data_IF_963078508401
#
_entry.id   IF_963078508401
#
_cell.length_a   1.000
_cell.length_b   1.000
_cell.length_c   1.000
_cell.angle_alpha   90.00
_cell.angle_beta   90.00
_cell.angle_gamma   90.00
#
_symmetry.space_group_name_H-M   'P 1'
#
loop_
_entity.id
_entity.type
_entity.pdbx_description
1 polymer ?
#
# COMPACT_ATOMS: atom_id res chain seq x y z
N UNK A 1 6.78 13.49 -12.47
CA UNK A 1 7.99 13.01 -12.96
C UNK A 1 8.36 11.81 -13.42
N UNK A 2 6.83 11.07 -14.04
CA UNK A 2 6.80 10.43 -14.77
C UNK A 2 7.06 10.56 -16.30
N UNK A 3 7.55 11.97 -16.76
CA UNK A 3 8.16 12.24 -17.80
C UNK A 3 9.62 12.60 -18.16
N UNK A 4 10.20 12.12 -16.57
CA UNK A 4 11.83 12.85 -17.20
C UNK A 4 12.17 11.14 -16.81
N UNK A 5 11.47 10.16 -16.22
CA UNK A 5 12.03 8.59 -16.14
C UNK A 5 11.19 7.84 -17.25
N UNK A 6 11.22 7.94 -18.33
CA UNK A 6 10.78 6.68 -19.17
C UNK A 6 10.33 5.34 -18.87
N UNK A 7 11.01 5.49 -17.35
CA UNK A 7 10.67 3.83 -16.92
C UNK A 7 9.52 3.66 -16.05
N UNK A 8 8.93 2.38 -16.28
CA UNK A 8 7.95 2.30 -15.33
C UNK A 8 8.43 0.93 -13.77
N UNK A 9 9.68 1.82 -13.57
CA UNK A 9 10.22 1.18 -12.37
C UNK A 9 9.97 1.80 -11.44
N UNK A 10 8.96 2.99 -11.19
CA UNK A 10 8.30 3.10 -9.92
C UNK A 10 9.20 4.07 -9.11
N UNK A 11 8.98 4.38 -7.86
CA UNK A 11 9.40 4.58 -6.44
C UNK A 11 11.11 4.43 -6.35
N UNK A 12 11.11 3.01 -6.57
CA UNK A 12 12.61 2.01 -6.44
C UNK A 12 13.79 2.80 -7.44
N UNK A 13 13.18 3.13 -8.13
CA UNK A 13 14.23 3.50 -9.10
C UNK A 13 14.67 4.98 -9.06
N UNK A 14 13.64 5.99 -8.98
CA UNK A 14 13.93 7.15 -8.87
C UNK A 14 14.66 7.91 -7.31
N UNK A 15 14.33 6.94 -6.48
CA UNK A 15 15.35 7.12 -5.07
C UNK A 15 16.37 6.51 -5.27
N UNK A 16 16.53 5.48 -6.15
CA UNK A 16 18.45 4.70 -6.69
C UNK A 16 19.21 5.52 -7.06
N UNK A 17 18.64 6.59 -8.33
CA UNK A 17 19.13 7.43 -9.01
C UNK A 17 19.25 8.85 -8.37
N UNK A 18 18.92 9.11 -7.21
CA UNK A 18 18.73 10.26 -6.29
C UNK A 18 19.92 9.93 -5.49
N UNK A 19 19.10 8.97 -4.38
CA UNK A 19 20.12 8.81 -3.27
C UNK A 19 20.92 7.66 -3.16
N UNK A 20 21.33 6.56 -4.29
CA UNK A 20 22.48 5.44 -4.23
C UNK A 20 21.41 4.08 -4.30
N UNK A 21 21.93 2.81 -4.93
CA UNK A 21 21.34 2.12 -3.96
C UNK A 21 21.16 1.40 -2.90
N UNK A 22 21.22 2.11 -2.14
CA UNK A 22 21.10 1.37 -0.38
C UNK A 22 19.75 2.46 -0.22
N UNK A 23 19.15 3.06 -0.38
CA UNK A 23 18.23 4.22 -0.41
C UNK A 23 17.19 3.74 -1.42
N UNK A 24 17.73 3.61 -2.23
CA UNK A 24 16.66 2.88 -2.81
C UNK A 24 16.34 1.39 -2.71
N UNK A 25 17.14 0.65 -2.33
CA UNK A 25 16.50 -0.69 -1.38
C UNK A 25 15.54 -0.48 0.05
N UNK A 26 16.25 0.61 0.56
CA UNK A 26 15.12 1.25 1.74
C UNK A 26 14.31 1.31 1.56
N UNK A 27 13.71 2.55 0.92
CA UNK A 27 12.52 2.72 -0.07
C UNK A 27 11.72 1.25 -0.46
N UNK A 28 12.22 0.90 -1.21
CA UNK A 28 11.22 -0.98 -1.82
C UNK A 28 10.82 -1.52 -0.61
N UNK A 29 11.99 -1.96 0.44
CA UNK A 29 11.82 -2.33 1.73
C UNK A 29 10.67 -1.43 2.31
N UNK A 30 10.53 -0.85 2.75
CA UNK A 30 9.27 0.15 3.21
C UNK A 30 8.73 0.24 2.60
N UNK A 31 8.09 0.27 1.26
CA UNK A 31 6.73 0.07 0.68
C UNK A 31 6.10 -0.91 0.53
N UNK A 32 7.13 -2.16 0.19
CA UNK A 32 6.50 -3.34 0.32
C UNK A 32 5.93 -4.39 1.43
N UNK A 33 6.69 -3.72 2.76
CA UNK A 33 6.18 -3.75 4.00
C UNK A 33 4.92 -3.14 4.71
N UNK A 34 5.31 -1.60 4.02
CA UNK A 34 3.74 -1.28 4.17
C UNK A 34 2.46 -1.53 3.27
N UNK A 35 2.51 -2.31 1.96
CA UNK A 35 1.93 -2.96 1.61
C UNK A 35 1.14 -3.94 2.15
N UNK A 36 2.19 -4.53 2.40
CA UNK A 36 2.18 -6.37 3.54
C UNK A 36 1.17 -5.35 4.82
N UNK A 37 1.76 -4.60 5.40
CA UNK A 37 0.43 -4.18 6.34
C UNK A 37 -0.54 -3.87 5.69
N UNK A 38 -0.75 -2.82 5.10
CA UNK A 38 -2.23 -2.64 4.73
C UNK A 38 -3.25 -3.78 3.55
N UNK A 39 -2.25 -4.56 3.39
CA UNK A 39 -2.75 -5.97 2.85
C UNK A 39 -3.48 -6.83 4.53
N UNK A 40 -3.60 -6.91 5.36
CA UNK A 40 -3.64 -6.99 6.61
C UNK A 40 -4.79 -6.73 6.72
N UNK A 41 -5.30 -5.73 6.56
CA UNK A 41 -6.48 -5.16 6.97
C UNK A 41 -8.02 -5.92 6.05
N UNK A 42 -7.23 -6.23 4.96
CA UNK A 42 -8.58 -6.75 3.80
C UNK A 42 -9.34 -8.02 4.84
N UNK A 43 -8.40 -9.11 4.98
CA UNK A 43 -9.21 -10.04 5.20
C UNK A 43 -9.80 -9.88 6.47
N UNK A 44 -9.63 -8.87 7.19
CA UNK A 44 -10.72 -8.79 8.76
C UNK A 44 -11.46 -8.08 8.46
N UNK A 45 -11.75 -7.10 7.97
CA UNK A 45 -12.50 -6.11 7.00
C UNK A 45 -13.72 -7.77 6.49
N UNK A 46 -12.99 -8.12 5.36
CA UNK A 46 -13.68 -9.07 4.67
C UNK A 46 -14.77 -9.79 5.74
N UNK A 47 -13.80 -10.41 6.74
CA UNK A 47 -14.40 -12.11 7.75
C UNK A 47 -15.67 -10.72 8.27
N UNK A 48 -15.30 -9.37 8.37
CA UNK A 48 -16.53 -8.91 9.85
C UNK A 48 -17.81 -8.21 8.85
N UNK A 49 -17.90 -8.37 7.40
CA UNK A 49 -18.48 -8.13 6.28
C UNK A 49 -19.01 -9.58 6.14
N UNK A 50 -18.79 -10.52 6.32
CA UNK A 50 -19.26 -11.99 5.40
C UNK A 50 -19.98 -12.75 6.62
N UNK A 51 -19.36 -12.08 7.95
CA UNK A 51 -20.03 -13.11 9.28
C UNK A 51 -21.65 -12.13 9.30
N UNK A 52 -21.60 -11.11 9.09
CA UNK A 52 -22.84 -9.76 8.88
C UNK A 52 -23.93 -10.32 7.56
N UNK A 53 -23.18 -10.91 6.72
CA UNK A 53 -23.64 -11.09 5.24
C UNK A 53 -24.38 -12.51 5.07
N UNK A 54 -24.13 -13.93 5.79
CA UNK A 54 -23.95 -15.49 5.66
C UNK A 54 -25.58 -15.40 5.94
N UNK A 55 -26.64 -14.37 6.50
CA UNK A 55 -27.73 -14.51 6.82
C UNK A 55 -28.78 -14.60 5.64
N UNK A 56 -28.78 -13.71 4.54
CA UNK A 56 -29.31 -14.06 3.58
C UNK A 56 -28.80 -13.64 2.27
N UNK A 57 -28.72 -15.00 1.46
CA UNK A 57 -28.57 -14.91 -0.15
C UNK A 57 -28.79 -15.67 -1.13
N UNK A 58 -29.93 -15.48 -1.52
CA UNK A 58 -30.34 -16.15 -2.74
C UNK A 58 -30.93 -15.45 -3.73
N UNK A 59 -30.53 -15.67 -5.11
CA UNK A 59 -31.09 -15.11 -6.18
C UNK A 59 -30.63 -13.33 -6.58
N UNK A 60 -30.17 -12.73 -7.38
CA UNK A 60 -30.07 -13.47 -8.83
C UNK A 60 -28.95 -11.99 -9.93
N UNK A 61 -28.77 -12.77 -10.93
CA UNK A 61 -28.33 -12.35 -12.32
C UNK A 61 -28.23 -11.06 -12.78
N UNK A 62 -27.25 -10.94 -13.54
CA UNK A 62 -26.52 -9.72 -14.62
C UNK A 62 -26.11 -8.15 -13.55
N UNK A 63 -24.51 -8.41 -13.58
CA UNK A 63 -24.20 -6.73 -13.86
C UNK A 63 -22.81 -6.88 -14.28
N UNK A 64 -23.01 -6.81 -15.08
CA UNK A 64 -21.41 -7.00 -15.88
C UNK A 64 -21.11 -5.61 -17.04
N UNK A 65 -22.24 -5.37 -17.78
CA UNK A 65 -22.22 -4.33 -18.68
C UNK A 65 -21.98 -2.57 -18.64
N UNK A 66 -22.75 -2.33 -16.91
CA UNK A 66 -22.03 -1.27 -16.52
C UNK A 66 -20.58 -0.58 -16.26
N UNK A 67 -19.96 -1.58 -16.25
CA UNK A 67 -18.61 -1.56 -15.08
C UNK A 67 -17.37 -0.33 -16.56
N UNK A 68 -17.83 -0.82 -17.69
CA UNK A 68 -16.67 -0.05 -18.33
C UNK A 68 -16.67 1.28 -18.93
N UNK A 69 -17.66 2.10 -18.66
CA UNK A 69 -18.26 3.38 -18.73
C UNK A 69 -17.68 4.24 -17.60
N UNK A 70 -17.32 3.73 -16.65
CA UNK A 70 -17.22 4.77 -15.50
C UNK A 70 -15.85 5.17 -15.23
N UNK A 71 -14.55 4.88 -15.78
CA UNK A 71 -13.52 5.29 -15.59
C UNK A 71 -12.99 7.06 -15.79
N UNK A 72 -14.25 7.69 -16.44
CA UNK A 72 -13.84 9.14 -16.92
C UNK A 72 -13.97 10.00 -15.72
N UNK A 73 -14.82 9.67 -14.88
CA UNK A 73 -15.29 10.29 -13.84
C UNK A 73 -14.92 9.48 -12.71
N UNK A 74 -14.08 9.08 -12.72
CA UNK A 74 -13.19 8.85 -11.61
C UNK A 74 -13.34 9.55 -10.00
N UNK A 75 -12.80 10.56 -10.37
CA UNK A 75 -12.62 12.12 -9.28
C UNK A 75 -13.94 12.41 -8.47
N UNK A 76 -14.73 12.49 -9.79
CA UNK A 76 -16.24 12.52 -8.89
C UNK A 76 -17.12 11.68 -8.44
N UNK A 77 -16.72 10.49 -8.94
CA UNK A 77 -17.10 9.31 -7.78
C UNK A 77 -16.42 9.27 -6.65
N UNK A 78 -14.65 9.34 -7.09
CA UNK A 78 -14.43 9.33 -5.63
C UNK A 78 -15.02 10.55 -4.30
N UNK A 79 -15.35 11.69 -5.02
CA UNK A 79 -15.72 12.46 -4.27
C UNK A 79 -16.84 12.29 -3.75
N UNK A 80 -18.25 11.87 -4.28
CA UNK A 80 -19.60 11.73 -3.94
C UNK A 80 -19.70 10.54 -3.47
N UNK A 81 -18.31 9.08 -3.87
CA UNK A 81 -18.61 8.17 -2.72
C UNK A 81 -18.11 8.18 -1.41
N UNK A 82 -17.70 9.07 -1.09
CA UNK A 82 -16.77 9.50 -0.05
C UNK A 82 -17.63 10.40 1.14
N UNK A 83 -18.29 11.66 0.61
CA UNK A 83 -18.97 12.60 1.27
C UNK A 83 -20.76 12.32 1.12
N UNK A 84 -21.21 11.47 0.36
CA UNK A 84 -22.63 11.45 0.97
C UNK A 84 -22.52 9.83 1.63
N UNK A 85 -22.56 9.38 1.20
CA UNK A 85 -22.46 8.09 2.50
C UNK A 85 -22.06 8.89 3.75
N UNK A 86 -20.79 9.88 4.29
CA UNK A 86 -20.49 10.68 5.21
C UNK A 86 -22.08 11.79 5.72
N UNK A 87 -22.25 12.42 4.83
CA UNK A 87 -23.28 12.95 4.79
C UNK A 87 -24.76 12.31 5.38
N UNK A 88 -24.92 11.59 4.92
CA UNK A 88 -26.16 10.61 4.93
C UNK A 88 -26.34 10.05 6.22
N UNK A 89 -25.13 9.84 6.83
CA UNK A 89 -24.88 9.07 7.60
C UNK A 89 -24.89 10.07 9.28
N UNK A 90 -24.15 11.05 8.96
CA UNK A 90 -24.42 11.96 9.83
C UNK A 90 -25.42 12.78 10.14
N UNK A 91 -26.45 13.05 9.12
CA UNK A 91 -27.97 13.55 8.55
C UNK A 91 -28.95 12.73 9.51
N UNK A 92 -28.99 11.61 8.94
CA UNK A 92 -29.95 10.41 9.53
C UNK A 92 -29.99 10.10 10.82
N UNK A 93 -28.97 9.90 11.38
CA UNK A 93 -28.60 9.57 13.17
C UNK A 93 -27.97 10.30 13.73
N UNK A 94 -28.87 10.71 14.84
CA UNK A 94 -27.44 10.94 16.30
C UNK A 94 -26.23 10.82 15.91
N UNK A 95 -25.46 11.48 16.23
CA UNK A 95 -24.09 11.13 15.93
C UNK A 95 -23.27 11.13 17.62
N UNK A 96 -23.30 9.59 18.11
CA UNK A 96 -22.90 9.25 18.69
C UNK A 96 -21.89 8.43 18.88
N UNK A 97 -20.22 9.14 18.33
CA UNK A 97 -19.28 9.01 18.32
C UNK A 97 -18.70 7.44 18.69
N UNK A 98 -19.45 7.06 19.62
CA UNK A 98 -18.93 5.37 20.47
C UNK A 98 -19.63 4.02 19.32
N UNK A 99 -20.80 4.39 18.21
CA UNK A 99 -20.94 3.67 18.00
C UNK A 99 -20.45 3.66 16.46
N UNK A 100 -19.56 4.74 16.13
CA UNK A 100 -18.79 4.33 14.86
C UNK A 100 -17.87 3.43 14.52
N UNK A 101 -17.87 2.49 14.41
CA UNK A 101 -17.22 1.15 14.15
C UNK A 101 -17.45 0.32 12.96
N UNK A 102 -15.98 -0.92 12.48
CA UNK A 102 -15.79 -0.90 11.64
C UNK A 102 -17.50 -1.51 11.07
N UNK A 103 -18.28 -1.49 10.10
CA UNK A 103 -19.10 -1.85 9.75
C UNK A 103 -20.87 -0.81 10.04
N UNK A 104 -19.94 0.12 10.78
CA UNK A 104 -21.34 1.11 10.80
C UNK A 104 -22.25 1.70 10.16
N UNK A 105 -21.39 1.29 8.63
CA UNK A 105 -22.45 2.18 7.74
C UNK A 105 -23.40 1.03 6.87
N UNK A 106 -23.00 -0.04 7.33
CA UNK A 106 -23.64 -0.96 7.15
C UNK A 106 -25.15 -0.71 7.93
N UNK A 107 -25.13 -0.48 9.17
CA UNK A 107 -26.20 -0.31 10.19
C UNK A 107 -27.01 1.04 9.96
N UNK A 108 -26.32 1.71 9.54
CA UNK A 108 -26.60 3.25 8.81
C UNK A 108 -27.44 2.80 7.77
N UNK A 109 -27.50 2.39 7.02
CA UNK A 109 -27.95 1.88 5.61
C UNK A 109 -29.42 0.49 6.20
N UNK A 110 -29.49 0.21 7.26
CA UNK A 110 -30.29 -0.78 7.82
C UNK A 110 -31.55 0.46 8.24
N UNK A 111 -31.33 1.32 9.10
CA UNK A 111 -32.14 2.41 9.22
C UNK A 111 -32.53 2.92 8.38
N UNK A 112 -31.81 3.70 7.41
CA UNK A 112 -32.44 4.33 6.20
C UNK A 112 -33.37 3.26 5.24
N UNK A 113 -32.56 2.44 4.66
CA UNK A 113 -33.08 1.75 3.57
C UNK A 113 -33.98 0.30 3.85
N UNK A 114 -34.09 0.22 4.95
CA UNK A 114 -34.16 -1.40 5.68
C UNK A 114 -33.22 -2.52 5.30
N UNK A 115 -33.72 -3.74 5.35
CA UNK A 115 -32.75 -5.27 5.18
C UNK A 115 -32.08 -5.29 3.92
N UNK A 116 -32.88 -4.50 2.84
CA UNK A 116 -32.27 -4.67 1.35
C UNK A 116 -30.94 -3.87 1.46
N UNK A 117 -31.32 -2.57 1.83
CA UNK A 117 -30.38 -1.40 1.63
C UNK A 117 -28.85 -2.09 2.32
N UNK A 118 -28.89 -2.29 3.68
CA UNK A 118 -28.04 -3.03 4.40
C UNK A 118 -27.57 -4.29 3.46
N UNK A 119 -28.19 -4.98 2.99
CA UNK A 119 -27.02 -6.17 2.48
C UNK A 119 -26.39 -6.01 1.12
N UNK A 120 -27.09 -4.65 0.31
CA UNK A 120 -26.47 -4.30 -0.63
C UNK A 120 -24.91 -4.03 -0.19
N UNK A 121 -25.15 -2.97 0.75
CA UNK A 121 -24.31 -2.50 1.47
C UNK A 121 -22.88 -3.21 1.54
N UNK A 122 -23.50 -4.16 2.51
CA UNK A 122 -22.48 -5.29 2.92
C UNK A 122 -22.22 -5.85 1.88
N UNK A 123 -22.55 -6.98 0.95
CA UNK A 123 -21.88 -7.59 -0.42
C UNK A 123 -21.27 -6.47 -1.04
N UNK A 124 -21.43 -5.54 -1.18
CA UNK A 124 -20.52 -4.79 -2.50
C UNK A 124 -19.11 -4.00 -1.49
N UNK A 125 -19.43 -4.06 0.24
CA UNK A 125 -17.82 -3.54 0.98
C UNK A 125 -17.45 -5.36 0.66
N UNK A 126 -18.02 -6.37 1.21
CA UNK A 126 -17.18 -7.50 0.72
C UNK A 126 -16.28 -7.95 -0.06
N UNK A 127 -17.10 -7.75 -1.29
CA UNK A 127 -16.37 -7.70 -2.66
C UNK A 127 -15.32 -6.37 -2.70
N UNK A 128 -15.33 -5.82 -2.36
CA UNK A 128 -14.52 -4.78 -2.16
C UNK A 128 -13.24 -4.76 -2.01
N UNK A 129 -13.44 -5.19 -0.72
CA UNK A 129 -11.99 -5.65 0.32
C UNK A 129 -11.73 -7.03 -0.19
N UNK A 130 -12.35 -7.88 -1.12
CA UNK A 130 -11.01 -9.05 -1.60
C UNK A 130 -11.12 -8.24 -3.07
N UNK A 131 -11.37 -7.55 -3.54
CA UNK A 131 -10.73 -7.00 -4.72
C UNK A 131 -9.74 -6.30 -4.30
N UNK A 132 -9.83 -5.66 -3.59
CA UNK A 132 -8.38 -4.44 -2.61
C UNK A 132 -7.42 -5.63 -2.25
N UNK A 133 -7.92 -6.74 -1.32
CA UNK A 133 -6.64 -7.65 -1.45
C UNK A 133 -5.57 -8.19 -2.52
N UNK A 134 -6.87 -8.49 -3.60
CA UNK A 134 -5.97 -9.09 -4.66
C UNK A 134 -5.17 -8.34 -5.50
N UNK A 135 -5.59 -6.97 -5.69
CA UNK A 135 -4.69 -6.38 -6.41
C UNK A 135 -3.33 -5.26 -5.43
N UNK A 136 -3.90 -5.51 -4.30
CA UNK A 136 -2.69 -4.73 -3.41
C UNK A 136 -1.60 -6.03 -2.88
N UNK A 137 -2.10 -7.12 -3.15
CA UNK A 137 -1.11 -8.76 -3.41
C UNK A 137 -0.57 -8.85 -4.59
N UNK A 138 -0.78 -8.55 -5.17
CA UNK A 138 -0.38 -8.80 -6.71
C UNK A 138 0.71 -7.85 -7.28
N UNK A 139 0.57 -6.00 -6.61
CA UNK A 139 1.19 -4.96 -6.52
C UNK A 139 2.10 -5.41 -5.57
N UNK A 140 2.37 -6.03 -4.23
CA UNK A 140 3.41 -6.14 -3.50
C UNK A 140 4.27 -7.65 -4.02
N UNK A 141 3.80 -8.41 -4.53
CA UNK A 141 4.39 -9.41 -5.00
C UNK A 141 5.29 -9.06 -6.46
N UNK A 142 5.05 -8.10 -7.72
CA UNK A 142 5.41 -7.55 -8.46
C UNK A 142 6.74 -6.50 -8.07
N UNK A 143 6.65 -6.00 -7.31
CA UNK A 143 6.90 -5.38 -6.74
C UNK A 143 8.78 -6.02 -5.52
N UNK A 144 9.12 -7.18 -5.16
CA UNK A 144 9.66 -7.47 -4.63
C UNK A 144 10.29 -8.53 -6.10
N UNK A 145 9.33 -8.76 -7.09
CA UNK A 145 9.96 -9.46 -8.59
C UNK A 145 11.18 -8.75 -9.27
N UNK A 146 10.63 -7.43 -8.65
CA UNK A 146 10.61 -5.90 -9.72
C UNK A 146 12.34 -5.76 -8.89
N UNK A 147 12.77 -5.71 -7.98
CA UNK A 147 13.76 -5.55 -7.32
C UNK A 147 14.68 -6.38 -7.14
N UNK A 148 14.11 -7.86 -7.20
CA UNK A 148 15.02 -9.04 -7.57
C UNK A 148 15.36 -8.97 -9.16
N UNK A 149 14.74 -8.88 -9.96
CA UNK A 149 15.25 -8.18 -11.46
C UNK A 149 16.12 -7.39 -11.31
N UNK A 150 16.14 -6.02 -10.64
CA UNK A 150 17.57 -5.62 -10.64
C UNK A 150 18.55 -5.95 -9.91
N UNK A 151 18.46 -7.25 -9.25
CA UNK A 151 19.87 -7.94 -8.43
C UNK A 151 19.98 -7.02 -6.90
N UNK A 152 18.52 -6.22 -6.25
CA UNK A 152 18.55 -5.85 -5.43
C UNK A 152 17.97 -7.20 -3.86
N UNK A 153 17.39 -7.95 -4.46
CA UNK A 153 17.19 -8.86 -3.77
C UNK A 153 17.65 -10.70 -4.23
N UNK A 154 17.38 -11.74 -4.06
CA UNK A 154 17.94 -12.78 -4.46
C UNK A 154 17.25 -13.47 -5.59
N UNK A 155 17.79 -14.02 -6.62
CA UNK A 155 17.68 -14.70 -7.32
C UNK A 155 15.76 -15.03 -7.70
N UNK A 156 15.72 -15.94 -6.21
CA UNK A 156 14.61 -17.05 -6.37
C UNK A 156 13.58 -15.90 -6.31
N UNK A 157 13.71 -14.50 -6.03
CA UNK A 157 12.65 -13.64 -5.92
C UNK A 157 12.39 -13.33 -7.58
N UNK A 158 12.96 -13.21 -8.27
CA UNK A 158 12.66 -13.26 -9.88
C UNK A 158 12.41 -14.08 -10.53
N UNK A 159 12.19 -15.45 -9.82
CA UNK A 159 11.58 -16.71 -10.40
C UNK A 159 10.05 -16.95 -10.78
N UNK A 160 9.47 -16.83 -12.00
CA UNK A 160 8.23 -16.43 -12.56
C UNK A 160 7.67 -17.95 -12.90
N UNK A 161 6.72 -18.04 -12.52
CA UNK A 161 5.65 -19.06 -13.07
C UNK A 161 5.53 -19.51 -14.46
N UNK A 162 4.88 -20.61 -15.42
CA UNK A 162 4.69 -20.73 -16.72
C UNK A 162 3.48 -19.38 -16.85
N UNK A 163 2.54 -19.43 -15.63
CA UNK A 163 1.93 -18.13 -15.74
C UNK A 163 2.37 -16.88 -16.01
N UNK A 164 3.72 -16.36 -15.81
CA UNK A 164 4.11 -15.60 -15.28
C UNK A 164 4.07 -14.41 -14.04
N UNK A 165 3.54 -15.40 -13.17
CA UNK A 165 3.51 -15.10 -11.79
C UNK A 165 4.52 -15.24 -10.44
N UNK A 166 4.85 -14.18 -9.90
CA UNK A 166 6.00 -14.49 -8.82
C UNK A 166 5.67 -14.98 -7.75
N UNK A 167 5.40 -16.24 -7.92
CA UNK A 167 4.77 -17.24 -6.56
C UNK A 167 5.53 -17.22 -5.37
N UNK A 168 7.08 -17.32 -5.32
CA UNK A 168 7.60 -16.98 -3.99
C UNK A 168 7.65 -15.67 -3.53
N UNK A 169 7.34 -14.69 -4.27
CA UNK A 169 6.69 -13.43 -3.67
C UNK A 169 5.62 -13.02 -3.24
N UNK A 170 4.71 -14.01 -4.01
CA UNK A 170 3.11 -13.82 -3.56
C UNK A 170 3.15 -14.77 -2.32
N UNK A 171 4.18 -16.10 -1.74
CA UNK A 171 4.25 -16.89 -0.32
C UNK A 171 4.93 -16.13 0.69
N UNK A 172 5.97 -15.30 0.32
CA UNK A 172 6.35 -14.35 1.29
C UNK A 172 5.42 -12.96 1.51
N UNK A 173 4.95 -12.69 0.76
CA UNK A 173 4.42 -11.73 1.51
C UNK A 173 3.31 -11.86 1.70
N UNK A 174 2.40 -12.86 1.69
CA UNK A 174 1.04 -13.80 2.49
C UNK A 174 1.84 -13.89 3.39
N UNK A 175 2.85 -14.85 3.48
CA UNK A 175 2.80 -14.92 5.12
C UNK A 175 3.48 -13.93 6.13
N UNK A 176 3.72 -12.59 5.33
CA UNK A 176 3.75 -11.66 6.03
C UNK A 176 2.66 -10.92 6.47
N UNK A 177 1.39 -10.96 5.96
CA UNK A 177 -0.20 -10.81 5.84
C UNK A 177 -0.39 -11.47 7.56
N UNK A 178 -0.37 -12.97 7.59
CA UNK A 178 -0.35 -13.72 8.50
C UNK A 178 0.34 -13.85 9.36
N UNK A 179 1.55 -13.08 9.98
CA UNK A 179 2.14 -12.34 10.85
C UNK A 179 1.22 -11.57 11.92
N UNK A 180 1.04 -10.59 10.87
CA UNK A 180 0.52 -9.18 10.99
C UNK A 180 -0.84 -9.38 11.38
N UNK A 181 -1.47 -10.32 11.04
CA UNK A 181 -2.99 -10.77 11.59
C UNK A 181 -3.01 -11.11 13.24
N UNK A 182 -2.39 -10.81 14.11
CA UNK A 182 -1.96 -10.98 15.74
C UNK A 182 -2.27 -9.26 16.13
N UNK A 183 -1.75 -8.40 15.18
CA UNK A 183 -2.14 -6.91 15.45
C UNK A 183 -3.43 -6.76 15.55
N UNK A 184 -4.05 -5.52 16.13
CA UNK A 184 -5.54 -5.00 16.06
C UNK A 184 -5.30 -4.15 14.87
N UNK A 185 -6.63 -3.74 14.33
CA UNK A 185 -6.77 -2.80 13.47
C UNK A 185 -6.10 -1.12 13.26
N UNK A 186 -6.48 -0.94 14.20
CA UNK A 186 -5.63 0.73 15.09
C UNK A 186 -4.30 0.55 14.61
N UNK A 187 -3.81 -0.68 15.37
CA UNK A 187 -1.99 -0.86 15.56
C UNK A 187 -1.38 -1.11 14.38
N UNK A 188 -2.44 -1.48 13.14
CA UNK A 188 -1.92 -1.93 11.83
C UNK A 188 -2.07 -1.16 10.81
N UNK A 189 -2.96 0.23 10.96
CA UNK A 189 -2.93 1.40 10.47
C UNK A 189 -2.22 2.22 10.71
N UNK A 190 -1.72 1.85 12.13
CA UNK A 190 -0.30 3.33 12.76
C UNK A 190 0.56 2.84 12.57
N UNK A 191 0.53 1.11 12.21
CA UNK A 191 2.24 1.36 11.18
C UNK A 191 2.53 1.56 10.41
N UNK A 192 1.21 1.03 9.48
CA UNK A 192 0.80 1.52 8.16
C UNK A 192 1.80 3.13 7.74
N UNK A 193 0.58 3.83 8.29
CA UNK A 193 0.89 5.21 8.45
C UNK A 193 2.33 6.09 8.76
N UNK A 194 2.61 5.34 9.96
CA UNK A 194 4.56 5.31 10.35
C UNK A 194 5.53 5.18 8.84
N UNK A 195 5.47 3.83 8.43
CA UNK A 195 6.17 3.36 7.20
C UNK A 195 5.47 4.35 5.89
N UNK A 196 4.56 4.22 5.69
CA UNK A 196 4.20 5.38 4.15
C UNK A 196 4.79 6.71 4.59
N UNK A 197 4.89 7.32 5.60
CA UNK A 197 5.12 8.44 6.09
C UNK A 197 7.07 8.78 5.95
N UNK A 198 7.78 7.66 6.30
CA UNK A 198 8.77 7.52 6.05
C UNK A 198 9.61 7.61 4.31
N UNK A 199 8.74 6.53 4.05
CA UNK A 199 8.79 6.50 2.78
C UNK A 199 8.16 7.77 1.41
N UNK A 200 7.77 8.46 1.87
CA UNK A 200 7.16 10.21 1.58
C UNK A 200 7.95 10.86 1.76
N UNK A 201 8.83 10.56 2.93
CA UNK A 201 9.97 11.58 3.12
C UNK A 201 11.51 11.08 2.10
N UNK A 202 11.41 10.18 2.08
CA UNK A 202 12.69 9.62 0.86
C UNK A 202 12.23 10.02 -0.29
N UNK A 203 11.06 10.25 -0.86
CA UNK A 203 11.17 10.53 -2.16
C UNK A 203 10.86 11.86 -2.20
N UNK A 204 10.33 12.56 -1.25
CA UNK A 204 10.44 13.81 -0.83
C UNK A 204 11.63 14.69 -1.64
N UNK A 205 12.92 13.76 -0.39
CA UNK A 205 13.81 14.39 -0.29
C UNK A 205 14.98 13.93 -1.88
N UNK A 206 14.74 12.32 -2.69
CA UNK A 206 14.50 12.68 -3.77
C UNK A 206 14.42 13.19 -4.82
N UNK A 207 13.18 13.35 -4.44
CA UNK A 207 12.65 14.65 -5.95
C UNK A 207 13.44 15.77 -5.55
N UNK A 208 13.41 16.60 -4.34
CA UNK A 208 14.19 17.63 -4.35
C UNK A 208 15.79 17.37 -4.69
N UNK A 209 16.60 16.85 -4.51
CA UNK A 209 17.88 16.25 -5.39
C UNK A 209 17.67 16.26 -6.61
N UNK A 210 16.71 15.59 -7.27
CA UNK A 210 16.59 15.42 -8.33
C UNK A 210 16.07 16.76 -8.89
N UNK A 211 15.44 17.32 -8.73
CA UNK A 211 14.87 18.79 -9.12
C UNK A 211 16.20 19.66 -8.75
N UNK A 212 17.10 19.90 -7.90
CA UNK A 212 18.52 20.55 -8.08
C UNK A 212 19.44 19.92 -9.36
N UNK A 213 19.57 18.69 -9.57
CA UNK A 213 20.06 18.38 -10.38
C UNK A 213 19.97 18.29 -11.82
N UNK A 214 18.57 18.25 -12.31
CA UNK A 214 18.12 18.17 -13.42
C UNK A 214 17.86 19.56 -13.99
N UNK A 215 16.97 20.33 -12.81
CA UNK A 215 16.44 21.95 -13.53
C UNK A 215 17.71 23.06 -12.79
N UNK A 216 17.89 23.89 -13.57
CA UNK A 216 18.69 25.20 -12.64
C UNK A 216 17.27 26.32 -13.19
N UNK A 217 16.76 25.96 -12.48
CA UNK A 217 15.43 27.11 -12.21
C UNK A 217 14.00 27.23 -11.36
N UNK A 218 13.82 27.68 -10.63
CA UNK A 218 12.55 27.90 -9.80
C UNK A 218 12.44 27.52 -8.03
N UNK A 219 12.75 28.52 -7.30
CA UNK A 219 12.69 28.54 -5.86
C UNK A 219 11.61 28.08 -4.63
N UNK A 220 10.35 27.74 -5.70
CA UNK A 220 9.47 27.86 -4.99
C UNK A 220 8.86 25.98 -4.37
N UNK A 221 9.95 25.17 -4.29
CA UNK A 221 10.27 24.04 -3.42
C UNK A 221 10.13 23.90 -2.12
N UNK A 222 10.77 25.12 -1.32
CA UNK A 222 11.14 25.35 0.30
C UNK A 222 9.65 25.24 0.88
N UNK A 223 9.03 26.30 0.43
CA UNK A 223 7.63 26.45 1.24
C UNK A 223 6.29 25.67 1.58
N UNK A 224 6.04 24.46 0.79
CA UNK A 224 5.36 23.32 0.67
C UNK A 224 5.95 22.18 1.13
N UNK A 225 7.11 22.01 1.51
CA UNK A 225 7.68 20.92 1.80
C UNK A 225 7.65 20.70 3.70
N UNK A 226 7.16 22.22 4.19
CA UNK A 226 6.96 21.77 5.72
C UNK A 226 6.23 21.12 6.11
N UNK A 227 4.99 21.32 5.08
CA UNK A 227 3.19 21.40 5.64
C UNK A 227 3.14 19.31 5.98
N UNK A 228 3.68 18.62 4.62
CA UNK A 228 3.96 16.85 4.86
C UNK A 228 4.73 16.54 5.80
N UNK A 229 5.68 17.19 6.12
CA UNK A 229 6.51 16.97 7.48
C UNK A 229 6.25 17.15 8.57
N UNK A 230 5.48 18.05 8.73
CA UNK A 230 4.58 18.35 10.07
C UNK A 230 3.64 17.56 10.30
N UNK A 231 2.91 17.36 9.19
CA UNK A 231 1.71 16.03 9.48
C UNK A 231 1.99 14.72 9.73
N UNK A 232 3.43 14.65 8.90
CA UNK A 232 4.00 13.54 9.53
C UNK A 232 3.99 13.45 11.09
N UNK A 233 4.61 14.38 11.59
CA UNK A 233 5.18 14.57 13.43
C UNK A 233 3.81 14.54 14.02
N UNK A 234 2.78 15.13 13.47
CA UNK A 234 1.41 15.06 13.94
C UNK A 234 1.32 13.76 14.33
N UNK A 235 1.27 12.98 13.19
CA UNK A 235 0.22 11.21 13.28
C UNK A 235 1.57 10.84 14.10
N UNK A 236 2.60 10.46 13.78
CA UNK A 236 3.47 10.16 14.65
C UNK A 236 3.64 10.69 16.35
N UNK A 237 2.77 11.64 16.86
CA UNK A 237 2.61 11.99 18.41
C UNK A 237 1.51 11.06 18.60
N UNK A 238 0.40 10.79 18.02
CA UNK A 238 -0.88 10.01 18.45
C UNK A 238 -0.71 8.43 18.22
N UNK A 239 0.88 7.79 17.81
CA UNK A 239 1.08 6.14 17.58
C UNK A 239 1.09 5.82 19.07
N UNK A 240 0.74 4.70 19.54
CA UNK A 240 1.20 3.47 20.94
C UNK A 240 2.62 3.40 20.61
N UNK A 241 3.26 3.17 21.91
CA UNK A 241 4.22 2.50 21.83
C UNK A 241 4.59 1.57 20.86
N UNK A 242 4.32 0.42 21.56
CA UNK A 242 3.60 -0.52 20.56
C UNK A 242 4.16 -0.50 19.75
N UNK A 243 3.29 0.44 18.82
CA UNK A 243 3.39 0.52 17.32
C UNK A 243 4.60 1.17 16.87
N UNK A 244 5.27 2.27 17.25
CA UNK A 244 6.39 3.05 17.61
C UNK A 244 7.65 1.76 17.34
N UNK A 245 7.66 0.64 18.50
CA UNK A 245 8.76 -0.56 18.87
C UNK A 245 8.44 -1.26 17.35
N UNK A 246 7.24 -1.59 16.99
CA UNK A 246 7.07 -2.75 15.90
C UNK A 246 8.10 -1.60 14.54
N UNK A 247 7.30 -0.52 14.08
CA UNK A 247 7.69 0.31 12.90
C UNK A 247 9.27 0.59 13.47
N UNK A 248 9.95 1.05 13.96
CA UNK A 248 11.20 1.40 14.23
C UNK A 248 12.22 0.25 13.86
N UNK A 249 11.50 -0.96 14.68
CA UNK A 249 12.27 -2.34 14.16
C UNK A 249 12.52 -3.06 12.69
N UNK A 250 11.02 -2.67 11.89
CA UNK A 250 11.14 -2.86 10.81
C UNK A 250 11.89 -1.74 9.76
N UNK A 251 12.12 -0.69 10.58
CA UNK A 251 13.13 0.17 9.89
C UNK A 251 14.48 0.22 9.75
N UNK A 252 14.94 -0.26 10.72
CA UNK A 252 16.41 -1.28 11.03
C UNK A 252 16.57 -2.45 10.58
N UNK A 253 15.53 -3.43 10.25
CA UNK A 253 15.50 -4.61 9.54
C UNK A 253 15.75 -4.04 8.09
N UNK A 254 15.34 -3.06 7.44
CA UNK A 254 15.79 -2.99 6.27
C UNK A 254 16.67 -2.87 6.10
N UNK A 255 17.49 -1.18 6.88
CA UNK A 255 18.82 -1.23 7.64
C UNK A 255 20.03 -2.20 7.64
N UNK A 256 19.57 -3.12 7.91
CA UNK A 256 20.59 -4.39 8.51
C UNK A 256 20.34 -4.94 7.24
N UNK A 257 19.27 -5.39 6.98
CA UNK A 257 18.97 -6.49 5.67
C UNK A 257 19.47 -6.35 4.17
N UNK A 258 20.04 -5.19 3.97
CA UNK A 258 20.87 -4.51 2.84
C UNK A 258 22.12 -5.08 2.80
N UNK A 259 23.21 -4.59 4.20
CA UNK A 259 24.65 -5.31 3.89
C UNK A 259 24.40 -6.65 4.23
N UNK A 260 23.34 -7.10 4.80
CA UNK A 260 23.39 -8.38 4.84
C UNK A 260 23.37 -9.31 3.73
N UNK A 261 22.70 -8.67 2.87
CA UNK A 261 22.50 -9.06 1.46
C UNK A 261 23.60 -9.36 0.60
N UNK A 262 24.03 -8.00 0.31
CA UNK A 262 25.44 -8.09 0.01
C UNK A 262 26.80 -8.84 0.23
N UNK A 263 26.29 -9.22 1.73
CA UNK A 263 27.45 -9.99 2.58
C UNK A 263 27.14 -11.35 2.07
N UNK A 264 25.95 -11.61 1.84
CA UNK A 264 25.60 -13.36 1.59
C UNK A 264 26.02 -13.02 -0.30
N UNK A 265 25.64 -12.29 -0.69
CA UNK A 265 26.15 -12.27 -2.47
C UNK A 265 27.95 -12.32 -2.53
N UNK A 266 28.45 -11.66 -1.65
CA UNK A 266 30.12 -11.33 -1.60
C UNK A 266 30.78 -13.19 -1.63
N UNK A 267 29.71 -13.64 -0.28
CA UNK A 267 30.29 -15.06 0.05
C UNK A 267 29.76 -16.13 -0.73
N UNK A 268 28.61 -15.62 -1.86
CA UNK A 268 28.01 -16.58 -2.57
C UNK A 268 27.21 -17.50 -2.36
N UNK A 269 26.49 -17.42 -1.29
CA UNK A 269 25.44 -18.20 -0.67
C UNK A 269 24.22 -17.95 -0.85
N UNK A 270 23.84 -16.69 -1.90
CA UNK A 270 22.70 -16.85 -2.45
C UNK A 270 23.05 -15.94 -3.88
N UNK A 271 22.29 -16.70 -5.01
CA UNK A 271 22.60 -16.06 -6.61
C UNK A 271 22.24 -14.86 -6.63
N UNK A 272 22.30 -13.76 -7.10
CA UNK A 272 21.45 -12.43 -7.42
C UNK A 272 21.87 -12.74 -9.34
N UNK A 273 20.33 -12.11 -9.60
CA UNK A 273 20.51 -11.91 -11.06
C UNK A 273 20.39 -10.48 -11.33
N UNK A 274 20.76 -9.75 -12.27
CA UNK A 274 20.17 -8.66 -13.18
C UNK A 274 20.18 -8.66 -14.45
N UNK A 275 18.43 -8.38 -14.43
CA UNK A 275 18.00 -9.02 -16.09
C UNK A 275 18.72 -7.96 -17.05
N UNK A 276 19.37 -8.32 -17.89
CA UNK A 276 20.26 -7.82 -18.94
C UNK A 276 18.93 -6.63 -19.32
N UNK A 277 17.73 -6.94 -19.94
CA UNK A 277 16.78 -6.38 -20.31
C UNK A 277 16.18 -4.92 -19.81
N UNK A 278 16.88 -5.03 -18.41
CA UNK A 278 16.45 -3.57 -17.61
C UNK A 278 17.70 -2.56 -18.08
N UNK A 279 17.24 -1.54 -18.32
CA UNK A 279 18.19 0.09 -18.05
C UNK A 279 19.64 -0.04 -16.86
N UNK A 280 20.17 0.56 -17.30
CA UNK A 280 21.32 0.54 -15.92
C UNK A 280 20.90 1.72 -15.34
N UNK A 281 20.42 1.62 -14.02
CA UNK A 281 20.04 3.00 -13.56
C UNK A 281 21.01 3.80 -12.89
N UNK A 282 22.42 3.39 -13.06
CA UNK A 282 23.58 3.73 -12.06
C UNK A 282 24.35 4.01 -13.43
N UNK A 283 24.37 4.10 -14.38
CA UNK A 283 25.18 4.22 -15.30
C UNK A 283 25.28 5.93 -16.18
N UNK A 284 24.35 6.85 -15.12
CA UNK A 284 24.14 8.39 -15.66
C UNK A 284 25.10 9.05 -14.86
#
# INVERSE_FOLDING_TARGET
MGTMFPENGGYVVWVSSALGPFWGFQLGWMKWLSGVIDNALYPVLFLDYLKSAILVIFLQEKLIILVRHFQKHFFMLLFWGIFLPLLVGTGAIEVNRELWCDGYFSEVSRVIGGVWLRTWVQVASALSNMGMFVTEMSSDSFQLLGMAERGMLPEFFAKRSRYGTPFISILFSASGVILLSWLSFQEIVAAENFLYCFGMLMEFVAFVKLRKKFLFRRNWLCDYGLAPTLLIFVVLAFASFKVFVISISAVIMGLVLQPCLKYMERKRWLRFSVNPDLPDIYAA
#
